data_IF_175260182027
#
_entry.id   IF_175260182027
#
_cell.length_a   1.000
_cell.length_b   1.000
_cell.length_c   1.000
_cell.angle_alpha   90.00
_cell.angle_beta   90.00
_cell.angle_gamma   90.00
#
_symmetry.space_group_name_H-M   'P 1'
#
loop_
_entity.id
_entity.type
_entity.pdbx_description
1 polymer ?
#
# COMPACT_ATOMS: atom_id res chain seq x y z
N UNK A 1 12.30 -20.44 8.50
CA UNK A 1 12.19 -20.96 9.27
C UNK A 1 11.65 -20.65 10.44
N UNK A 2 11.52 -19.50 11.07
CA UNK A 2 10.86 -19.01 12.16
C UNK A 2 9.55 -18.93 11.86
N UNK A 3 8.66 -18.66 10.93
CA UNK A 3 7.22 -19.08 10.60
C UNK A 3 6.94 -20.50 10.97
N UNK A 4 7.70 -21.31 10.72
CA UNK A 4 7.05 -23.10 10.80
C UNK A 4 7.56 -23.27 12.17
N UNK A 5 8.80 -22.73 12.67
CA UNK A 5 8.54 -22.91 14.17
C UNK A 5 7.35 -22.86 14.99
N UNK A 6 6.79 -21.51 14.52
CA UNK A 6 5.62 -20.46 14.97
C UNK A 6 4.68 -21.61 15.02
N UNK A 7 4.04 -22.24 13.48
CA UNK A 7 3.23 -22.82 13.29
C UNK A 7 3.14 -24.21 14.15
N UNK A 8 3.86 -24.48 14.01
CA UNK A 8 4.21 -25.61 14.97
C UNK A 8 4.11 -26.22 16.46
N UNK A 9 4.46 -24.94 16.99
CA UNK A 9 3.90 -24.68 18.77
C UNK A 9 2.27 -24.37 18.75
N UNK A 10 1.65 -23.77 17.65
CA UNK A 10 0.75 -23.17 17.55
C UNK A 10 -0.26 -24.08 17.44
N UNK A 11 0.33 -25.34 16.56
CA UNK A 11 -0.26 -26.34 16.33
C UNK A 11 -0.45 -27.35 17.29
N UNK A 12 0.59 -27.49 17.66
CA UNK A 12 0.80 -28.20 19.33
C UNK A 12 0.03 -27.85 20.26
N UNK A 13 0.03 -26.99 20.74
CA UNK A 13 -0.73 -26.26 21.64
C UNK A 13 -2.56 -26.29 21.46
N UNK A 14 -2.95 -26.16 20.13
CA UNK A 14 -4.66 -26.21 19.70
C UNK A 14 -4.36 -27.99 19.67
N UNK A 15 -3.44 -28.98 19.31
CA UNK A 15 -4.14 -30.12 19.38
C UNK A 15 -3.97 -30.63 20.90
N UNK A 16 -3.18 -30.07 21.92
CA UNK A 16 -3.12 -30.09 23.26
C UNK A 16 -4.84 -30.08 24.07
N UNK A 17 -4.86 -28.64 23.80
CA UNK A 17 -6.46 -27.95 23.91
C UNK A 17 -7.43 -28.76 23.50
N UNK A 18 -7.23 -29.34 22.43
CA UNK A 18 -8.37 -30.07 21.89
C UNK A 18 -8.70 -31.51 22.28
N UNK A 19 -7.62 -31.96 23.08
CA UNK A 19 -7.26 -33.66 23.46
C UNK A 19 -7.99 -33.24 24.73
N UNK A 20 -7.82 -32.17 25.67
CA UNK A 20 -8.37 -31.65 26.94
C UNK A 20 -10.02 -31.18 26.98
N UNK A 21 -10.52 -30.86 25.97
CA UNK A 21 -11.89 -30.12 25.68
C UNK A 21 -12.49 -30.79 24.78
N UNK A 22 -12.74 -32.25 24.96
CA UNK A 22 -13.64 -32.88 24.12
C UNK A 22 -15.42 -32.93 24.81
N UNK A 23 -15.36 -32.15 25.84
CA UNK A 23 -17.01 -31.84 26.13
C UNK A 23 -17.66 -31.35 24.97
N UNK A 24 -19.21 -31.80 25.14
CA UNK A 24 -19.92 -32.14 24.19
C UNK A 24 -20.89 -30.90 24.70
N UNK A 25 -21.32 -29.65 23.99
CA UNK A 25 -22.28 -28.73 24.22
C UNK A 25 -23.87 -28.74 22.76
N UNK A 26 -24.63 -28.43 23.73
CA UNK A 26 -25.50 -28.15 21.91
C UNK A 26 -25.45 -26.58 22.03
N UNK A 27 -25.10 -26.54 20.54
CA UNK A 27 -25.16 -25.45 19.98
C UNK A 27 -26.27 -25.05 19.42
N UNK A 28 -27.21 -23.99 19.57
CA UNK A 28 -28.17 -23.03 18.70
C UNK A 28 -28.12 -22.09 17.74
N UNK A 29 -27.82 -22.09 16.84
CA UNK A 29 -27.87 -20.78 16.02
C UNK A 29 -28.61 -20.62 15.19
N UNK A 30 -29.52 -19.57 15.28
CA UNK A 30 -30.97 -19.50 14.21
C UNK A 30 -31.30 -20.29 14.88
N UNK A 31 -32.24 -20.82 13.98
CA UNK A 31 -32.89 -21.80 13.64
C UNK A 31 -32.45 -23.28 14.11
N UNK A 32 -31.44 -23.47 13.89
CA UNK A 32 -30.47 -24.87 14.16
C UNK A 32 -29.81 -25.30 15.47
N UNK A 33 -30.28 -26.40 15.70
CA UNK A 33 -29.78 -27.27 16.20
C UNK A 33 -28.95 -28.04 16.36
N UNK A 34 -27.51 -27.43 16.98
CA UNK A 34 -26.51 -29.03 16.67
C UNK A 34 -26.10 -29.43 18.02
N UNK A 35 -26.67 -30.58 18.17
CA UNK A 35 -26.40 -31.38 19.43
C UNK A 35 -25.02 -31.84 19.34
N UNK A 36 -24.65 -32.25 20.03
CA UNK A 36 -23.63 -33.23 20.69
C UNK A 36 -22.17 -32.58 20.24
N UNK A 37 -21.68 -31.61 20.05
CA UNK A 37 -21.09 -30.46 19.10
C UNK A 37 -19.50 -30.15 20.07
N UNK A 38 -18.39 -31.04 19.63
CA UNK A 38 -17.20 -31.00 20.62
C UNK A 38 -17.13 -29.37 20.66
N UNK A 39 -16.40 -28.70 21.96
CA UNK A 39 -16.50 -27.39 22.24
C UNK A 39 -15.14 -27.11 21.47
N UNK A 40 -14.25 -27.28 20.97
CA UNK A 40 -13.34 -27.39 20.41
C UNK A 40 -13.24 -26.57 19.09
N UNK A 41 -14.32 -27.28 18.05
CA UNK A 41 -14.90 -27.24 16.55
C UNK A 41 -15.10 -25.77 17.27
N UNK A 42 -16.46 -25.41 17.91
CA UNK A 42 -17.10 -24.06 18.00
C UNK A 42 -15.91 -22.93 18.28
N UNK A 43 -14.90 -23.04 19.28
CA UNK A 43 -13.82 -22.43 19.36
C UNK A 43 -12.95 -22.01 18.28
N UNK A 44 -12.68 -23.37 17.65
CA UNK A 44 -11.65 -22.79 16.46
C UNK A 44 -12.06 -22.93 15.11
N UNK A 45 -13.75 -22.99 15.12
CA UNK A 45 -14.80 -22.65 14.30
C UNK A 45 -14.87 -20.84 13.91
N UNK A 46 -14.46 -20.03 15.51
CA UNK A 46 -14.94 -19.35 15.63
C UNK A 46 -13.63 -17.86 15.29
N UNK A 47 -12.49 -18.37 15.68
CA UNK A 47 -11.46 -18.06 15.88
C UNK A 47 -10.62 -18.07 13.80
N UNK A 48 -11.22 -18.97 13.53
CA UNK A 48 -11.05 -19.05 12.19
C UNK A 48 -11.53 -17.99 11.39
N UNK A 49 -13.18 -17.66 11.56
CA UNK A 49 -14.32 -17.12 10.92
C UNK A 49 -13.97 -15.68 11.48
N UNK A 50 -13.33 -15.27 12.54
CA UNK A 50 -12.50 -13.90 12.92
C UNK A 50 -11.41 -13.71 12.09
N UNK A 51 -10.48 -14.89 11.67
CA UNK A 51 -9.41 -14.42 11.17
C UNK A 51 -9.62 -14.18 9.61
N UNK A 52 -10.40 -14.84 8.91
CA UNK A 52 -11.21 -14.85 7.64
C UNK A 52 -11.80 -13.54 7.70
N UNK A 53 -13.20 -13.24 8.18
CA UNK A 53 -13.40 -11.87 8.21
C UNK A 53 -12.19 -10.11 8.34
N UNK A 54 -11.36 -10.76 9.32
CA UNK A 54 -10.17 -9.89 9.28
C UNK A 54 -9.33 -9.80 7.79
N UNK A 55 -9.21 -10.93 7.24
CA UNK A 55 -8.29 -11.20 6.14
C UNK A 55 -9.53 -10.27 4.71
N UNK A 56 -10.58 -10.56 4.80
CA UNK A 56 -11.38 -9.79 4.15
C UNK A 56 -11.49 -8.30 3.72
N UNK A 57 -11.69 -7.84 5.41
CA UNK A 57 -11.30 -6.53 5.48
C UNK A 57 -10.18 -5.99 5.38
N UNK A 58 -9.33 -6.41 5.31
CA UNK A 58 -7.55 -6.25 4.93
C UNK A 58 -7.33 -6.18 3.32
N UNK A 59 -7.90 -6.94 2.92
CA UNK A 59 -7.84 -6.89 1.42
C UNK A 59 -8.85 -6.14 0.52
N UNK A 60 -9.49 -5.63 0.84
CA UNK A 60 -10.35 -4.63 0.48
C UNK A 60 -9.50 -3.30 0.96
N UNK A 61 -8.95 -3.27 1.75
CA UNK A 61 -8.08 -1.86 2.33
C UNK A 61 -6.88 -1.97 1.33
N UNK A 62 -6.39 -3.34 1.05
CA UNK A 62 -4.94 -3.16 0.39
C UNK A 62 -5.64 -2.86 -1.19
N UNK A 63 -6.51 -3.32 -2.23
CA UNK A 63 -6.87 -2.74 -3.04
C UNK A 63 -7.12 -1.41 -2.95
N UNK A 64 -7.82 -0.42 -2.11
CA UNK A 64 -7.73 0.88 -2.16
C UNK A 64 -6.52 1.75 -1.91
N UNK A 65 -5.65 0.82 -1.06
CA UNK A 65 -4.63 1.75 -0.93
C UNK A 65 -3.63 1.54 -2.15
N UNK A 66 -3.46 0.22 -3.15
CA UNK A 66 -2.89 0.21 -4.25
C UNK A 66 -3.48 1.02 -5.09
N UNK A 67 -4.93 1.52 -5.91
CA UNK A 67 -5.16 2.32 -6.07
C UNK A 67 -4.84 3.76 -6.30
N UNK A 68 -4.65 4.25 -4.55
CA UNK A 68 -4.43 5.24 -4.35
C UNK A 68 -3.39 5.82 -4.65
N UNK A 69 -2.01 4.79 -4.74
CA UNK A 69 -0.93 4.58 -4.45
C UNK A 69 -0.53 5.20 -6.35
N UNK A 70 -1.04 4.52 -6.97
CA UNK A 70 -1.05 4.22 -8.70
C UNK A 70 -1.55 5.90 -9.24
N UNK A 71 -2.67 6.46 -8.41
CA UNK A 71 -2.90 7.65 -8.35
C UNK A 71 -1.74 9.07 -8.35
N UNK A 72 -1.28 8.70 -7.00
CA UNK A 72 0.17 9.62 -6.67
C UNK A 72 1.33 9.46 -7.38
N UNK A 73 1.36 8.38 -7.71
CA UNK A 73 2.83 8.28 -8.83
C UNK A 73 2.62 8.62 -10.07
N UNK A 74 1.28 8.90 -10.85
CA UNK A 74 0.42 9.43 -11.74
C UNK A 74 0.93 10.95 -11.43
N UNK A 75 0.24 11.62 -10.55
CA UNK A 75 0.60 12.98 -10.08
C UNK A 75 1.99 13.30 -9.87
N UNK A 76 2.97 12.59 -8.87
CA UNK A 76 4.51 12.68 -9.40
C UNK A 76 5.51 12.95 -10.76
N UNK A 77 4.62 12.08 -11.41
CA UNK A 77 5.37 11.86 -12.80
C UNK A 77 4.56 13.17 -13.47
N UNK A 78 3.35 13.70 -13.54
CA UNK A 78 2.93 15.24 -13.63
C UNK A 78 4.03 16.25 -13.47
N UNK A 79 3.91 16.12 -12.35
CA UNK A 79 4.57 17.56 -11.50
C UNK A 79 5.83 17.36 -11.63
N UNK A 80 7.00 16.39 -12.04
CA UNK A 80 7.77 16.25 -12.51
C UNK A 80 8.19 16.35 -13.95
N UNK A 81 7.18 15.88 -15.06
CA UNK A 81 7.49 16.69 -16.43
C UNK A 81 7.32 18.29 -16.41
N UNK A 82 6.40 18.87 -15.29
CA UNK A 82 5.90 20.25 -15.02
C UNK A 82 7.82 21.15 -14.56
N UNK A 83 8.25 20.46 -13.89
CA UNK A 83 9.66 21.24 -13.61
C UNK A 83 10.37 20.92 -14.75
N UNK A 84 10.30 19.52 -14.85
CA UNK A 84 11.71 19.82 -16.41
C UNK A 84 11.18 20.83 -17.66
N UNK A 85 9.57 21.27 -17.69
CA UNK A 85 9.07 21.83 -18.70
C UNK A 85 9.60 23.41 -18.45
N UNK A 86 9.42 24.05 -17.21
CA UNK A 86 9.47 25.25 -16.47
C UNK A 86 10.90 25.56 -16.47
N UNK A 87 11.31 24.20 -15.91
CA UNK A 87 13.63 24.30 -16.30
C UNK A 87 13.82 25.54 -17.90
N UNK A 88 13.43 24.26 -18.96
CA UNK A 88 13.79 24.70 -19.95
C UNK A 88 13.30 25.96 -20.44
N UNK A 89 11.71 26.47 -19.97
CA UNK A 89 11.49 27.72 -20.31
C UNK A 89 12.52 28.99 -19.63
N UNK A 90 12.68 28.53 -18.59
CA UNK A 90 13.68 29.57 -17.56
C UNK A 90 14.87 29.83 -18.38
N UNK A 91 15.55 28.20 -19.03
CA UNK A 91 16.66 28.48 -19.53
C UNK A 91 16.56 29.30 -20.81
N UNK A 92 15.53 29.10 -21.63
CA UNK A 92 15.27 29.74 -22.55
C UNK A 92 15.30 31.20 -23.07
N UNK A 93 14.54 31.70 -21.59
CA UNK A 93 14.57 32.79 -21.12
C UNK A 93 15.72 33.72 -20.77
N UNK A 94 16.68 33.00 -20.12
CA UNK A 94 17.88 33.58 -19.69
C UNK A 94 18.55 33.90 -21.13
N UNK A 95 18.45 32.99 -21.99
CA UNK A 95 19.44 32.83 -23.02
C UNK A 95 18.82 34.52 -23.83
N UNK A 96 17.53 33.91 -24.21
CA UNK A 96 16.94 35.40 -24.81
C UNK A 96 17.08 36.81 -24.42
N UNK A 97 17.21 36.91 -22.72
CA UNK A 97 17.51 37.69 -22.37
C UNK A 97 18.73 38.23 -22.56
N UNK A 98 19.89 37.30 -22.58
CA UNK A 98 21.49 37.64 -22.68
C UNK A 98 21.35 38.25 -23.94
N UNK A 99 20.70 37.50 -25.03
CA UNK A 99 21.06 38.07 -27.20
C UNK A 99 20.05 39.30 -26.96
N UNK A 100 18.98 39.37 -26.36
CA UNK A 100 18.44 41.28 -26.24
C UNK A 100 19.59 41.77 -25.73
N UNK A 101 19.93 41.45 -24.40
CA UNK A 101 20.61 42.39 -23.58
C UNK A 101 22.35 43.03 -24.78
N UNK A 102 22.94 42.16 -25.35
CA UNK A 102 23.72 42.15 -26.04
C UNK A 102 23.59 43.00 -27.26
N UNK A 103 22.18 42.90 -28.06
CA UNK A 103 21.76 43.76 -28.88
C UNK A 103 21.49 45.11 -28.84
N UNK A 104 21.24 45.12 -27.16
CA UNK A 104 20.91 46.62 -26.79
C UNK A 104 21.80 46.89 -26.46
N UNK A 105 23.21 46.47 -26.55
CA UNK A 105 24.17 47.31 -25.66
C UNK A 105 25.08 48.46 -26.74
N UNK A 106 24.69 49.75 -26.59
CA UNK A 106 25.52 50.56 -27.28
C UNK A 106 26.73 51.21 -27.44
N UNK A 107 27.47 49.58 -26.74
CA UNK A 107 29.11 50.45 -26.30
C UNK A 107 29.96 48.51 -27.35
N UNK A 108 28.61 48.22 -28.52
CA UNK A 108 29.27 47.12 -29.36
C UNK A 108 29.50 47.04 -31.19
N UNK A 109 29.18 48.72 -31.43
CA UNK A 109 29.17 48.93 -32.42
C UNK A 109 30.98 49.71 -32.10
N UNK A 110 31.87 48.84 -33.10
CA UNK A 110 33.32 49.46 -33.54
C UNK A 110 34.48 49.30 -32.74
N UNK A 111 35.22 48.49 -32.08
CA UNK A 111 35.91 48.34 -32.09
C UNK A 111 37.05 47.32 -33.13
N UNK A 112 36.90 46.96 -33.91
CA UNK A 112 36.99 46.14 -35.40
C UNK A 112 37.17 46.39 -36.37
N UNK A 113 37.12 47.77 -36.52
CA UNK A 113 38.16 48.03 -38.08
C UNK A 113 39.70 48.90 -38.28
N UNK A 114 40.46 47.78 -38.17
CA UNK A 114 41.82 48.55 -38.99
C UNK A 114 41.20 48.75 -40.27
#
# INVERSE_FOLDING_TARGET
MLIFIFLLILGAGITFLSMQNTEVITLTFLNYVFPDLPINYVIIGSILLGAVLSYCISFINSISTNLKIRGQHKQITEEKKEVVELTRKVHQLELENVGLKNENDPDSSDKNSL
#
